data_IF_788877076245
#
_entry.id   IF_788877076245
#
_cell.length_a   1.000
_cell.length_b   1.000
_cell.length_c   1.000
_cell.angle_alpha   90.00
_cell.angle_beta   90.00
_cell.angle_gamma   90.00
#
_symmetry.space_group_name_H-M   'P 1'
#
loop_
_entity.id
_entity.type
_entity.pdbx_description
1 polymer ?
#
# COMPACT_ATOMS: atom_id res chain seq x y z
N UNK A 1 -6.64 3.90 -11.51
CA UNK A 1 -5.80 2.39 -10.85
C UNK A 1 -6.07 2.28 -9.14
N UNK A 2 -7.15 1.66 -8.62
CA UNK A 2 -6.74 1.58 -6.77
C UNK A 2 -5.83 1.13 -6.74
N UNK A 3 -5.25 1.08 -4.58
CA UNK A 3 -4.55 0.23 -4.20
C UNK A 3 -4.60 -1.50 -4.65
N UNK A 4 -6.60 -1.30 -4.18
CA UNK A 4 -6.44 -3.20 -4.42
C UNK A 4 -6.25 -3.97 -5.83
N UNK A 5 -6.11 -2.98 -7.12
CA UNK A 5 -5.84 -3.24 -7.87
C UNK A 5 -4.51 -3.47 -8.53
N UNK A 6 -3.66 -2.73 -7.95
CA UNK A 6 -1.89 -2.42 -8.06
C UNK A 6 -1.71 -3.63 -6.93
N UNK A 7 -1.81 -4.11 -5.79
CA UNK A 7 -1.59 -4.90 -5.19
C UNK A 7 -2.04 -6.48 -6.00
N UNK A 8 -2.83 -6.83 -5.99
CA UNK A 8 -3.45 -7.91 -6.87
C UNK A 8 -2.48 -8.03 -8.65
N UNK A 9 -2.15 -7.19 -9.34
CA UNK A 9 -1.22 -7.21 -10.70
C UNK A 9 -0.19 -7.46 -9.59
N UNK A 10 0.66 -6.68 -9.43
CA UNK A 10 1.72 -6.79 -8.72
C UNK A 10 2.59 -7.96 -7.82
N UNK A 11 1.31 -8.53 -7.39
CA UNK A 11 1.28 -9.73 -6.61
C UNK A 11 2.21 -9.19 -5.06
N UNK A 12 2.21 -7.92 -4.97
CA UNK A 12 2.88 -7.27 -3.69
C UNK A 12 1.44 -7.63 -2.67
N UNK A 13 2.07 -8.40 -1.10
CA UNK A 13 1.31 -9.17 -0.36
C UNK A 13 0.49 -7.81 0.09
N UNK A 14 -0.95 -7.67 0.68
CA UNK A 14 -1.48 -6.51 2.01
C UNK A 14 -0.41 -6.71 3.17
N UNK A 15 0.17 -7.94 3.46
CA UNK A 15 1.07 -7.60 4.78
C UNK A 15 2.18 -7.11 4.80
N UNK A 16 3.03 -7.06 3.68
CA UNK A 16 4.38 -6.26 2.89
C UNK A 16 3.71 -5.05 2.91
N UNK A 17 3.19 -4.31 2.28
CA UNK A 17 3.06 -3.08 2.11
C UNK A 17 2.57 -2.50 3.05
N UNK A 18 1.55 -2.92 3.95
CA UNK A 18 1.14 -2.43 5.01
C UNK A 18 2.28 -2.33 6.09
N UNK A 19 2.89 -3.32 6.44
CA UNK A 19 4.36 -3.08 7.28
C UNK A 19 5.58 -2.55 6.55
N UNK A 20 5.64 -2.56 5.34
CA UNK A 20 7.02 -1.70 5.10
C UNK A 20 6.51 0.15 4.23
N UNK A 21 5.04 -0.30 3.95
CA UNK A 21 5.02 1.48 3.16
C UNK A 21 4.07 1.97 4.11
N UNK A 22 3.34 1.57 4.58
CA UNK A 22 2.29 2.34 5.54
C UNK A 22 2.61 2.34 6.86
N UNK A 23 3.85 0.95 7.81
CA UNK A 23 4.18 1.39 8.79
C UNK A 23 3.14 1.31 9.81
N UNK A 24 1.85 -0.04 9.18
CA UNK A 24 0.83 -0.52 10.01
C UNK A 24 0.63 -2.06 9.66
N UNK A 25 -0.19 -2.81 10.59
CA UNK A 25 -0.11 -3.89 10.72
C UNK A 25 -1.24 -4.24 9.14
N UNK A 26 -1.29 -5.28 8.84
CA UNK A 26 -2.50 -6.11 7.56
C UNK A 26 -3.68 -5.72 8.33
N UNK A 27 -3.91 -6.01 9.61
CA UNK A 27 -5.45 -5.94 9.69
C UNK A 27 -5.81 -4.30 9.65
N UNK A 28 -5.33 -3.18 9.90
CA UNK A 28 -5.56 -1.88 9.48
C UNK A 28 -5.73 -1.72 7.84
N UNK A 29 -4.74 -1.84 7.25
CA UNK A 29 -5.16 -2.15 5.71
C UNK A 29 -5.96 -2.44 5.04
N UNK A 30 -6.57 -3.77 5.78
CA UNK A 30 -7.98 -4.61 5.19
C UNK A 30 -9.21 -3.77 5.57
N UNK A 31 -9.03 -3.31 6.83
CA UNK A 31 -10.50 -2.54 6.91
C UNK A 31 -9.91 -1.47 6.24
N UNK A 32 -9.04 -0.16 6.23
CA UNK A 32 -9.36 0.95 4.77
C UNK A 32 -9.69 0.23 3.50
N UNK A 33 -9.23 -0.75 3.35
CA UNK A 33 -9.63 -0.95 1.87
C UNK A 33 -11.20 -1.66 1.55
N UNK A 34 -11.44 -2.07 2.70
CA UNK A 34 -13.10 -3.36 2.41
C UNK A 34 -14.11 -2.61 3.65
N UNK A 35 -13.75 -1.67 4.31
CA UNK A 35 -14.61 -0.89 4.84
C UNK A 35 -14.11 0.28 4.81
N UNK A 36 -14.14 1.39 3.58
CA UNK A 36 -13.88 2.55 3.60
C UNK A 36 -14.30 3.74 4.52
N UNK A 37 -13.68 4.41 5.53
CA UNK A 37 -14.39 5.57 6.33
C UNK A 37 -14.37 6.84 5.70
N UNK A 38 -15.37 7.85 5.88
CA UNK A 38 -15.53 9.09 5.32
C UNK A 38 -14.20 10.18 5.79
N UNK A 39 -14.00 10.64 4.94
CA UNK A 39 -12.52 11.67 5.07
C UNK A 39 -12.95 12.73 6.63
N UNK A 40 -14.29 13.08 6.80
CA UNK A 40 -14.43 13.81 8.04
C UNK A 40 -14.34 12.87 9.46
N UNK A 41 -14.75 11.33 9.41
CA UNK A 41 -14.41 10.61 10.25
C UNK A 41 -13.04 10.19 10.77
N UNK A 42 -11.90 10.48 9.62
CA UNK A 42 -10.93 9.67 9.62
C UNK A 42 -9.80 9.98 10.63
N UNK A 43 -10.17 11.43 11.25
CA UNK A 43 -8.75 12.21 12.15
C UNK A 43 -7.39 11.82 12.35
N UNK A 44 -7.27 10.57 12.89
CA UNK A 44 -5.28 10.96 13.16
C UNK A 44 -5.44 9.42 11.60
N UNK A 45 -6.38 8.61 11.23
CA UNK A 45 -6.25 7.46 10.44
C UNK A 45 -6.28 7.99 8.50
N UNK A 46 -6.36 9.45 8.53
CA UNK A 46 -6.34 9.90 7.07
C UNK A 46 -5.13 10.18 6.91
N UNK A 47 -3.53 9.76 7.68
CA UNK A 47 -2.35 9.13 7.18
C UNK A 47 -2.29 8.48 6.45
N UNK A 48 -2.63 7.40 6.48
CA UNK A 48 -3.26 6.07 5.87
C UNK A 48 -3.36 6.16 4.27
N UNK A 49 -4.85 6.95 4.28
CA UNK A 49 -5.01 7.23 2.84
C UNK A 49 -4.24 8.24 2.09
N UNK A 50 -3.64 9.30 2.80
CA UNK A 50 -2.44 9.60 2.09
C UNK A 50 -1.07 9.24 2.10
N UNK A 51 -0.68 8.19 2.33
CA UNK A 51 0.25 7.11 2.35
C UNK A 51 -0.19 6.19 0.88
N UNK A 52 -1.27 6.11 0.95
CA UNK A 52 -1.45 5.41 -0.25
C UNK A 52 -1.80 5.83 -1.64
N UNK A 53 -2.37 7.01 -1.17
CA UNK A 53 -2.29 8.32 -2.35
C UNK A 53 -0.52 8.59 -3.08
N UNK A 54 0.27 8.96 -2.13
CA UNK A 54 1.24 9.16 -2.27
C UNK A 54 1.79 8.01 -3.15
N UNK A 55 1.70 6.30 -2.35
CA UNK A 55 2.11 5.37 -3.62
C UNK A 55 1.75 5.19 -4.73
N UNK A 56 0.34 5.76 -5.03
CA UNK A 56 0.28 5.71 -5.96
C UNK A 56 0.12 6.65 -7.56
N UNK A 57 0.76 8.02 -6.86
CA UNK A 57 1.15 9.33 -7.41
C UNK A 57 2.97 8.81 -7.90
N UNK A 58 3.22 7.61 -6.97
CA UNK A 58 4.62 7.27 -7.41
C UNK A 58 4.95 6.45 -9.33
N UNK A 59 5.83 7.09 -10.20
CA UNK A 59 6.22 6.09 -11.65
C UNK A 59 6.62 5.14 -10.68
N UNK A 60 6.22 4.24 -12.12
CA UNK A 60 6.59 2.36 -12.20
C UNK A 60 8.25 2.36 -11.24
N UNK A 61 8.97 3.07 -12.00
CA UNK A 61 10.13 3.00 -11.86
C UNK A 61 10.53 3.25 -10.08
N UNK A 62 10.00 4.31 -9.76
CA UNK A 62 10.07 4.51 -8.33
C UNK A 62 9.92 3.62 -7.58
N UNK A 63 8.22 2.54 -7.56
CA UNK A 63 7.95 1.64 -7.11
C UNK A 63 8.99 0.45 -6.97
N UNK A 64 8.93 0.28 -8.49
CA UNK A 64 10.14 -1.04 -8.25
C UNK A 64 11.39 -0.62 -7.67
N UNK A 65 12.01 0.51 -7.89
CA UNK A 65 13.10 0.20 -6.93
C UNK A 65 12.98 0.55 -5.31
N UNK A 66 11.79 1.27 -4.98
CA UNK A 66 11.69 1.05 -3.58
C UNK A 66 10.80 -0.43 -3.28
N UNK A 67 10.50 -1.57 -4.09
CA UNK A 67 9.79 -2.57 -3.94
C UNK A 67 11.44 -3.40 -3.60
N UNK A 68 12.67 -3.23 -4.52
CA UNK A 68 13.23 -3.71 -4.83
C UNK A 68 14.76 -3.55 -2.97
N UNK A 69 14.29 -2.23 -2.79
CA UNK A 69 14.67 -1.52 -1.57
C UNK A 69 14.24 -3.11 -0.18
N UNK A 70 13.01 -2.93 -0.37
CA UNK A 70 12.39 -3.48 0.77
C UNK A 70 11.50 -4.69 0.84
N UNK A 71 12.73 -5.51 -0.44
CA UNK A 71 12.56 -6.93 -0.99
C UNK A 71 11.18 -7.73 -1.11
N UNK A 72 10.47 -6.65 -1.90
CA UNK A 72 8.82 -7.11 -2.07
C UNK A 72 8.73 -8.49 -2.41
N UNK A 73 8.02 -9.39 -2.11
CA UNK A 73 8.09 -11.07 -2.05
C UNK A 73 8.10 -11.22 -3.52
N UNK A 74 7.72 -10.31 -4.55
CA UNK A 74 7.43 -10.57 -5.86
C UNK A 74 8.58 -10.01 -6.57
N UNK A 75 9.58 -9.28 -6.22
CA UNK A 75 10.46 -8.97 -6.62
C UNK A 75 12.16 -10.35 -6.58
N UNK A 76 11.86 -11.52 -5.87
CA UNK A 76 12.24 -12.49 -5.51
C UNK A 76 12.35 -13.68 -6.73
N UNK A 77 11.48 -13.44 -7.69
CA UNK A 77 11.53 -14.51 -8.98
C UNK A 77 11.61 -13.87 -10.19
N UNK A 78 13.02 -13.01 -10.29
CA UNK A 78 13.56 -12.78 -11.38
C UNK A 78 14.79 -13.02 -11.38
#
# INVERSE_FOLDING_TARGET
MLIKDWLEETQATQEWFATKILKRCRRTLNQCLNNPKDWKELSQKREIYVKMHNWMCLTEEQRLEIMRVYKAPNMDSQ
#
